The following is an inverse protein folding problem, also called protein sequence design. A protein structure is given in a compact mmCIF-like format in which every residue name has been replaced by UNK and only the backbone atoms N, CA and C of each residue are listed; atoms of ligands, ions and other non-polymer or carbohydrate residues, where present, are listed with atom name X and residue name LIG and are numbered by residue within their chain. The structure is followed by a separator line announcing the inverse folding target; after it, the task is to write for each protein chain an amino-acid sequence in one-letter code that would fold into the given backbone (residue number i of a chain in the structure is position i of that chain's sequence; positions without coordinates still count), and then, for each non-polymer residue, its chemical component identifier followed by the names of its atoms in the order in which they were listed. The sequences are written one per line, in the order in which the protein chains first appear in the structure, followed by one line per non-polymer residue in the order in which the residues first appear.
data_IF_682967776428
#
_entry.id   IF_682967776428
#
_cell.length_a   1.000
_cell.length_b   1.000
_cell.length_c   1.000
_cell.angle_alpha   90.00
_cell.angle_beta   90.00
_cell.angle_gamma   90.00
#
_symmetry.space_group_name_H-M   'P 1'
#
loop_
_entity.id
_entity.type
_entity.pdbx_description
1 polymer ?
#
# COMPACT_ATOMS: atom_id res chain seq x y z
N UNK A 1 -9.71 23.10 -21.93
CA UNK A 1 -10.08 21.47 -22.57
C UNK A 1 -8.75 20.98 -23.25
N UNK A 2 -8.11 20.15 -23.16
CA UNK A 2 -7.11 19.59 -23.89
C UNK A 2 -7.99 18.17 -24.31
N UNK A 3 -7.91 18.04 -25.14
CA UNK A 3 -8.62 16.64 -26.24
C UNK A 3 -7.35 16.11 -26.32
N UNK A 4 -7.78 14.70 -25.70
CA UNK A 4 -6.73 13.61 -25.87
C UNK A 4 -7.04 12.74 -27.18
N UNK A 5 -5.92 12.73 -27.64
CA UNK A 5 -6.02 11.95 -29.36
C UNK A 5 -6.42 10.52 -29.44
N UNK A 6 -7.39 9.95 -29.65
CA UNK A 6 -7.74 8.89 -29.98
C UNK A 6 -6.51 7.63 -30.17
N UNK A 7 -6.55 6.98 -29.16
CA UNK A 7 -5.89 5.71 -28.68
C UNK A 7 -6.39 4.39 -30.30
N UNK A 8 -5.48 4.33 -31.39
CA UNK A 8 -5.70 3.22 -31.90
C UNK A 8 -5.41 2.19 -31.94
N UNK A 9 -5.89 1.23 -31.44
CA UNK A 9 -6.08 0.16 -31.54
C UNK A 9 -6.22 -0.88 -32.54
N UNK A 10 -5.18 -1.29 -32.86
CA UNK A 10 -6.02 -1.80 -34.31
C UNK A 10 -6.79 -2.77 -34.26
N UNK A 11 -8.27 -2.43 -35.26
CA UNK A 11 -8.92 -3.59 -35.61
C UNK A 11 -8.77 -5.11 -36.03
N UNK A 12 -8.67 -6.42 -34.51
CA UNK A 12 -8.39 -7.79 -34.93
C UNK A 12 -9.86 -8.19 -35.81
N UNK A 13 -9.71 -8.54 -36.99
CA UNK A 13 -10.72 -9.12 -37.88
C UNK A 13 -11.23 -9.91 -36.97
N UNK A 14 -12.77 -10.63 -37.70
CA UNK A 14 -13.68 -11.21 -37.12
C UNK A 14 -13.18 -12.79 -37.82
N UNK A 15 -12.56 -13.74 -37.11
CA UNK A 15 -12.02 -15.02 -37.24
C UNK A 15 -13.59 -15.68 -38.72
N UNK A 16 -13.48 -16.04 -39.59
CA UNK A 16 -14.40 -16.64 -40.48
C UNK A 16 -14.42 -18.10 -39.39
N UNK A 17 -15.45 -18.18 -38.95
CA UNK A 17 -16.38 -19.67 -38.50
C UNK A 17 -16.16 -20.49 -40.07
N UNK A 18 -15.33 -21.57 -39.75
CA UNK A 18 -15.35 -22.91 -41.05
C UNK A 18 -16.52 -23.65 -40.48
N UNK A 19 -17.96 -23.74 -41.20
CA UNK A 19 -18.96 -24.47 -41.02
C UNK A 19 -18.52 -25.55 -41.95
N UNK A 20 -18.45 -26.52 -41.05
CA UNK A 20 -18.33 -27.96 -41.17
C UNK A 20 -19.42 -28.80 -41.28
N UNK A 21 -19.86 -29.11 -42.13
CA UNK A 21 -21.00 -29.62 -42.34
C UNK A 21 -20.92 -30.47 -44.12
N UNK A 22 -20.18 -31.44 -43.49
CA UNK A 22 -20.10 -32.42 -45.31
C UNK A 22 -20.44 -33.94 -44.96
N UNK A 23 -21.55 -34.43 -45.75
CA UNK A 23 -22.03 -35.41 -45.06
C UNK A 23 -21.30 -36.88 -45.51
N UNK A 24 -21.87 -38.03 -45.23
CA UNK A 24 -21.21 -39.32 -44.86
C UNK A 24 -21.40 -39.63 -46.37
N UNK A 25 -20.42 -39.93 -47.44
CA UNK A 25 -19.82 -40.99 -48.40
C UNK A 25 -19.53 -42.64 -47.90
N UNK A 26 -19.75 -43.72 -48.13
CA UNK A 26 -19.22 -44.99 -47.82
C UNK A 26 -17.92 -45.60 -48.64
N UNK A 27 -16.99 -46.25 -48.35
CA UNK A 27 -16.08 -46.72 -48.83
C UNK A 27 -15.80 -47.07 -50.30
N UNK A 28 -15.13 -46.61 -51.43
CA UNK A 28 -15.01 -47.77 -52.28
C UNK A 28 -13.38 -48.61 -51.90
N UNK A 29 -13.37 -49.40 -52.04
CA UNK A 29 -12.03 -50.53 -51.89
C UNK A 29 -11.14 -50.16 -53.23
N UNK A 30 -10.01 -50.32 -52.82
CA UNK A 30 -8.53 -49.93 -53.89
C UNK A 30 -7.11 -50.43 -53.47
N UNK A 31 -7.04 -51.41 -53.82
CA UNK A 31 -5.80 -52.07 -53.05
C UNK A 31 -4.07 -51.28 -53.66
N UNK A 32 -3.49 -51.04 -53.12
CA UNK A 32 -1.73 -51.39 -53.50
C UNK A 32 -0.73 -50.45 -53.42
N UNK A 33 0.34 -50.24 -52.22
CA UNK A 33 1.39 -50.26 -52.70
C UNK A 33 2.50 -49.17 -53.70
N UNK A 34 3.04 -48.34 -52.88
CA UNK A 34 4.52 -48.17 -53.53
C UNK A 34 5.07 -46.80 -53.83
N UNK A 35 5.79 -46.23 -52.97
CA UNK A 35 7.09 -45.94 -53.43
C UNK A 35 6.97 -44.36 -53.29
N UNK A 36 8.14 -43.99 -52.63
CA UNK A 36 9.41 -43.42 -53.08
C UNK A 36 9.34 -41.46 -54.05
N UNK A 37 9.47 -40.92 -52.91
CA UNK A 37 10.58 -39.73 -53.33
C UNK A 37 10.55 -39.00 -54.89
N UNK A 38 10.45 -37.54 -54.55
CA UNK A 38 10.75 -36.59 -55.59
C UNK A 38 9.86 -35.14 -55.10
N UNK A 39 10.63 -33.78 -54.02
CA UNK A 39 11.59 -33.13 -55.19
C UNK A 39 10.87 -31.99 -56.16
N UNK A 40 10.78 -30.56 -55.63
CA UNK A 40 10.50 -30.17 -56.57
C UNK A 40 9.48 -28.75 -56.18
N UNK A 41 9.67 -27.60 -56.22
CA UNK A 41 10.14 -26.77 -56.45
C UNK A 41 10.40 -24.91 -55.89
N UNK A 42 11.40 -24.53 -56.06
CA UNK A 42 11.51 -23.19 -55.03
C UNK A 42 10.69 -21.92 -55.72
N UNK A 43 9.72 -20.94 -54.82
CA UNK A 43 9.94 -19.76 -55.31
C UNK A 43 10.19 -18.68 -53.91
N UNK A 44 11.31 -18.54 -53.56
CA UNK A 44 11.74 -17.40 -53.04
C UNK A 44 10.91 -15.94 -53.01
N UNK A 45 10.66 -15.20 -51.95
CA UNK A 45 10.57 -13.97 -52.39
C UNK A 45 11.52 -13.26 -50.97
N UNK A 46 12.50 -13.04 -50.78
CA UNK A 46 13.01 -11.97 -49.61
C UNK A 46 13.11 -10.72 -49.71
N UNK A 47 12.48 -10.21 -48.72
CA UNK A 47 13.52 -9.22 -48.06
C UNK A 47 12.52 -9.16 -46.52
N UNK A 48 13.73 -9.00 -46.10
CA UNK A 48 15.03 -8.61 -45.61
C UNK A 48 15.59 -8.04 -44.03
N UNK A 49 16.56 -9.17 -43.53
CA UNK A 49 16.86 -8.54 -42.01
C UNK A 49 18.39 -7.79 -42.42
N UNK A 50 18.58 -7.15 -41.80
CA UNK A 50 19.50 -6.46 -41.41
C UNK A 50 20.53 -5.99 -39.94
N UNK A 51 21.25 -6.88 -39.80
CA UNK A 51 21.82 -7.06 -38.45
C UNK A 51 22.96 -5.49 -38.27
N UNK A 52 22.98 -5.16 -36.82
CA UNK A 52 23.76 -4.10 -36.38
C UNK A 52 24.86 -5.01 -35.59
N UNK A 53 25.86 -4.80 -35.65
CA UNK A 53 27.27 -4.81 -35.26
C UNK A 53 27.49 -3.50 -34.92
N UNK A 54 27.77 -3.38 -33.56
CA UNK A 54 28.28 -2.10 -32.85
C UNK A 54 28.93 -2.15 -31.58
N UNK A 55 30.23 -2.48 -31.80
CA UNK A 55 30.99 -2.57 -31.16
C UNK A 55 31.16 -1.10 -29.59
N UNK A 56 30.37 -1.07 -28.44
CA UNK A 56 30.29 0.12 -27.25
C UNK A 56 31.87 -0.13 -26.53
N UNK A 57 32.45 1.44 -26.76
CA UNK A 57 34.05 1.35 -25.95
C UNK A 57 33.47 2.68 -25.09
N UNK A 58 33.40 2.28 -23.94
CA UNK A 58 33.59 3.16 -22.63
C UNK A 58 34.56 3.46 -21.81
N UNK A 59 35.02 4.73 -21.50
CA UNK A 59 35.27 5.68 -20.69
C UNK A 59 35.86 7.61 -20.57
N UNK A 60 35.95 7.82 -19.72
CA UNK A 60 35.50 7.86 -18.02
C UNK A 60 34.62 9.65 -17.65
N UNK A 61 33.64 9.40 -16.51
CA UNK A 61 33.76 10.26 -15.46
C UNK A 61 33.10 11.55 -15.53
N UNK A 62 32.64 12.42 -14.83
CA UNK A 62 32.84 13.01 -13.77
C UNK A 62 31.81 13.36 -12.44
N UNK A 63 32.10 12.67 -11.47
CA UNK A 63 32.16 12.71 -10.27
C UNK A 63 31.46 13.46 -9.01
N UNK A 64 29.86 14.23 -9.31
CA UNK A 64 29.37 14.45 -8.84
C UNK A 64 28.15 14.21 -8.82
N UNK A 65 27.30 13.89 -8.26
CA UNK A 65 26.14 13.25 -7.60
C UNK A 65 26.03 12.17 -6.51
N UNK A 66 26.17 12.93 -5.58
CA UNK A 66 26.00 12.25 -3.95
C UNK A 66 24.66 12.07 -3.93
N UNK A 67 23.88 10.83 -4.60
CA UNK A 67 22.56 10.27 -4.11
C UNK A 67 22.65 9.42 -2.74
N UNK A 68 22.24 9.89 -1.71
CA UNK A 68 22.22 9.01 -0.35
C UNK A 68 21.26 7.59 -0.85
N UNK A 69 21.92 6.45 -1.76
CA UNK A 69 21.15 5.56 -1.71
C UNK A 69 21.53 4.63 -0.94
N UNK A 70 20.61 3.54 -0.12
CA UNK A 70 20.96 2.87 0.85
C UNK A 70 21.06 1.26 0.21
N UNK A 71 22.54 1.23 -0.95
CA UNK A 71 22.46 0.36 -1.34
C UNK A 71 23.14 -0.92 -1.48
N UNK A 72 22.07 -2.13 -0.98
CA UNK A 72 22.40 -3.15 -1.03
C UNK A 72 23.20 -3.32 -2.05
N UNK A 73 24.79 -3.44 -1.92
CA UNK A 73 26.00 -4.21 -3.06
C UNK A 73 25.15 -5.41 -3.62
N UNK A 74 24.69 -4.88 -5.04
CA UNK A 74 24.17 -5.95 -5.97
C UNK A 74 25.38 -5.40 -7.16
N UNK A 75 26.51 -5.39 -7.32
CA UNK A 75 27.43 -5.32 -8.24
C UNK A 75 27.05 -5.64 -9.78
N UNK A 76 26.60 -4.47 -10.51
CA UNK A 76 26.00 -4.37 -11.53
C UNK A 76 26.80 -5.03 -12.63
N UNK A 77 27.15 -6.89 -13.12
CA UNK A 77 28.08 -6.81 -13.65
C UNK A 77 28.37 -8.83 -13.74
N UNK A 78 27.97 -9.06 -12.67
CA UNK A 78 28.69 -10.22 -12.21
C UNK A 78 27.68 -11.23 -12.22
N UNK A 79 27.43 -12.31 -12.53
CA UNK A 79 26.13 -13.12 -12.68
C UNK A 79 26.12 -13.30 -11.21
N UNK A 80 24.89 -13.68 -10.49
CA UNK A 80 24.21 -14.16 -9.28
C UNK A 80 25.26 -15.02 -8.84
N UNK A 81 26.22 -14.93 -7.87
CA UNK A 81 26.51 -16.56 -7.33
C UNK A 81 25.69 -17.37 -7.15
N UNK A 82 26.23 -18.45 -8.21
CA UNK A 82 25.18 -19.80 -7.93
C UNK A 82 26.07 -20.19 -6.78
N UNK A 83 25.03 -19.91 -5.72
CA UNK A 83 25.38 -20.96 -4.47
C UNK A 83 25.12 -22.23 -4.57
N UNK A 84 26.46 -23.09 -4.94
CA UNK A 84 25.93 -24.43 -5.10
C UNK A 84 25.96 -24.66 -3.74
N UNK A 85 24.98 -25.47 -3.07
CA UNK A 85 24.07 -25.81 -1.86
C UNK A 85 24.21 -27.54 -2.31
N UNK A 86 25.46 -27.58 -2.82
CA UNK A 86 25.70 -29.73 -2.63
C UNK A 86 25.05 -29.94 -1.26
N UNK A 87 24.44 -30.74 -1.37
CA UNK A 87 23.64 -31.57 -0.42
C UNK A 87 22.84 -31.37 0.63
N UNK A 88 21.54 -30.49 0.08
CA UNK A 88 20.34 -30.59 0.44
C UNK A 88 18.96 -31.01 -0.61
N UNK A 89 18.81 -32.14 -0.24
CA UNK A 89 17.43 -32.31 -1.56
C UNK A 89 16.29 -31.23 -2.18
N UNK A 90 16.09 -31.48 -3.02
CA UNK A 90 15.11 -30.54 -3.89
C UNK A 90 14.09 -29.51 -2.93
N UNK A 91 14.53 -29.17 -1.96
CA UNK A 91 13.60 -27.83 -1.31
C UNK A 91 13.85 -26.95 -2.00
N UNK A 92 12.91 -26.59 -3.00
CA UNK A 92 12.78 -25.13 -3.68
C UNK A 92 13.10 -24.15 -3.23
N UNK A 93 13.72 -22.93 -3.04
CA UNK A 93 14.34 -21.95 -2.17
C UNK A 93 13.40 -21.53 -2.48
N UNK A 94 12.25 -21.48 -1.46
CA UNK A 94 10.88 -20.46 -1.83
C UNK A 94 11.62 -19.43 -1.61
N UNK A 95 11.94 -18.24 -2.49
CA UNK A 95 12.39 -16.71 -2.29
C UNK A 95 11.70 -15.87 -1.30
N UNK A 96 12.65 -15.37 -0.57
CA UNK A 96 11.87 -14.87 1.19
C UNK A 96 11.02 -13.79 0.24
N UNK A 97 11.24 -13.65 -1.01
CA UNK A 97 9.98 -12.74 -1.74
C UNK A 97 9.08 -13.46 -1.78
N UNK A 98 8.99 -14.58 -2.40
CA UNK A 98 7.04 -15.47 -2.71
C UNK A 98 6.42 -15.37 -0.81
N UNK A 99 7.35 -15.73 0.25
CA UNK A 99 6.89 -15.64 1.61
C UNK A 99 6.55 -14.71 2.26
N UNK A 100 7.17 -13.27 1.89
CA UNK A 100 6.44 -12.28 2.28
C UNK A 100 5.14 -11.50 1.74
N UNK A 101 5.23 -12.07 0.61
CA UNK A 101 4.38 -11.37 -0.24
C UNK A 101 2.99 -11.89 0.08
N UNK A 102 2.78 -13.62 0.07
CA UNK A 102 1.83 -14.53 0.72
C UNK A 102 1.65 -13.95 2.27
N UNK A 103 2.59 -13.76 3.03
CA UNK A 103 2.18 -13.36 4.35
C UNK A 103 1.68 -12.48 4.39
N UNK A 104 1.67 -11.17 3.22
CA UNK A 104 1.19 -10.04 3.60
C UNK A 104 -0.40 -10.11 2.82
N UNK A 105 -0.81 -10.83 1.87
CA UNK A 105 -1.78 -10.70 0.92
C UNK A 105 -2.68 -12.02 0.99
N UNK A 106 -2.47 -13.11 1.96
CA UNK A 106 -3.44 -14.42 2.32
C UNK A 106 -3.14 -14.42 3.57
N UNK A 107 -2.51 -13.72 4.24
CA UNK A 107 -2.18 -14.16 5.85
C UNK A 107 -3.41 -14.31 6.49
N UNK A 108 -3.89 -15.15 6.82
CA UNK A 108 -5.19 -15.33 7.81
C UNK A 108 -5.13 -14.24 9.08
N UNK A 109 -3.81 -14.93 9.63
CA UNK A 109 -3.31 -13.70 10.63
C UNK A 109 -3.56 -12.17 11.04
N UNK A 110 -2.96 -11.77 9.58
CA UNK A 110 -3.55 -9.94 9.73
C UNK A 110 -4.99 -9.40 9.74
N UNK A 111 -5.77 -10.63 9.13
CA UNK A 111 -7.27 -10.61 8.81
C UNK A 111 -7.68 -10.85 10.41
N UNK A 112 -7.40 -11.85 10.94
CA UNK A 112 -7.75 -12.33 12.10
C UNK A 112 -7.31 -10.86 13.05
N UNK A 113 -6.59 -10.54 12.92
CA UNK A 113 -6.31 -9.46 13.46
C UNK A 113 -6.95 -7.98 13.79
N UNK A 114 -7.25 -7.86 12.21
CA UNK A 114 -8.13 -6.98 11.89
C UNK A 114 -8.85 -7.04 12.04
N UNK A 115 -10.48 -8.31 12.23
CA UNK A 115 -11.25 -8.57 12.60
C UNK A 115 -10.80 -8.11 14.29
N UNK A 116 -10.23 -8.52 14.74
CA UNK A 116 -9.95 -8.12 16.31
C UNK A 116 -9.89 -6.66 16.89
N UNK A 117 -9.27 -6.09 16.11
CA UNK A 117 -9.26 -4.62 15.80
C UNK A 117 -10.51 -3.71 16.12
N UNK A 118 -11.46 -4.37 14.56
CA UNK A 118 -12.64 -3.97 14.61
C UNK A 118 -14.00 -4.39 15.95
N UNK A 119 -13.64 -5.31 15.78
CA UNK A 119 -14.22 -6.08 17.49
C UNK A 119 -14.20 -5.59 18.68
N UNK A 120 -12.67 -5.24 18.67
CA UNK A 120 -12.43 -4.44 19.97
C UNK A 120 -13.11 -2.69 20.10
N UNK A 121 -13.07 -1.96 18.95
CA UNK A 121 -13.10 -0.42 18.38
C UNK A 121 -14.94 -0.61 18.58
N UNK A 122 -15.48 -1.81 17.77
CA UNK A 122 -17.31 -1.26 18.14
C UNK A 122 -17.69 -1.89 19.37
N UNK A 123 -16.91 -2.86 20.04
CA UNK A 123 -17.15 -3.10 21.41
C UNK A 123 -17.24 -1.92 22.21
N UNK A 124 -16.30 -0.88 22.41
CA UNK A 124 -15.83 0.14 22.90
C UNK A 124 -16.43 1.07 22.68
N UNK A 125 -17.51 1.29 21.47
CA UNK A 125 -18.17 2.30 21.10
C UNK A 125 -19.61 2.22 21.70
N UNK A 126 -19.46 0.57 21.54
CA UNK A 126 -21.52 0.52 22.17
C UNK A 126 -21.52 0.61 23.28
N UNK A 127 -20.21 0.08 24.29
CA UNK A 127 -20.11 -0.25 25.51
C UNK A 127 -19.92 1.92 26.49
N UNK A 128 -19.26 2.66 25.84
CA UNK A 128 -18.79 3.96 26.67
C UNK A 128 -19.32 5.11 25.45
N UNK A 129 -19.85 4.64 24.13
CA UNK A 129 -20.07 6.08 23.52
C UNK A 129 -18.64 6.80 22.69
N UNK A 130 -17.94 5.80 22.69
CA UNK A 130 -16.20 6.42 22.57
C UNK A 130 -15.22 5.22 22.04
N UNK A 131 -14.87 5.73 21.32
CA UNK A 131 -14.05 4.71 20.42
C UNK A 131 -12.20 3.62 21.83
N UNK A 132 -12.06 2.88 21.42
CA UNK A 132 -11.43 2.39 22.12
C UNK A 132 -10.06 3.22 22.82
N UNK A 133 -8.95 3.59 21.98
CA UNK A 133 -7.92 5.44 21.70
C UNK A 133 -8.49 6.36 22.57
N UNK A 134 -10.05 6.86 22.16
CA UNK A 134 -10.76 7.44 22.64
C UNK A 134 -10.86 7.36 24.13
N UNK A 135 -11.47 5.83 24.69
CA UNK A 135 -11.23 5.52 26.09
C UNK A 135 -9.81 5.68 26.24
N UNK A 136 -8.86 4.71 26.24
CA UNK A 136 -7.81 4.46 26.50
C UNK A 136 -7.13 5.81 26.53
N UNK A 137 -7.00 7.06 25.64
CA UNK A 137 -6.48 8.45 26.12
C UNK A 137 -7.17 8.85 27.09
N UNK A 138 -8.52 9.02 27.61
CA UNK A 138 -9.27 10.33 28.16
C UNK A 138 -9.36 10.96 27.25
N UNK A 139 -10.04 10.91 26.16
CA UNK A 139 -10.47 11.43 25.36
C UNK A 139 -9.84 12.52 24.39
N UNK A 140 -8.38 12.21 24.34
CA UNK A 140 -7.51 13.18 23.49
C UNK A 140 -7.86 12.44 21.84
N UNK A 141 -7.49 11.44 21.95
CA UNK A 141 -7.33 10.82 20.58
C UNK A 141 -8.61 9.79 20.28
N UNK A 142 -8.51 10.37 19.00
CA UNK A 142 -10.14 9.48 18.53
C UNK A 142 -11.19 9.15 19.06
N UNK A 143 -11.41 10.51 20.09
CA UNK A 143 -12.52 10.68 20.35
C UNK A 143 -13.48 10.98 19.31
N UNK A 144 -14.79 9.94 19.69
CA UNK A 144 -15.87 10.17 19.16
C UNK A 144 -16.47 11.93 19.85
N UNK A 145 -16.19 12.36 20.98
CA UNK A 145 -16.93 13.08 21.70
C UNK A 145 -16.15 14.55 21.09
N UNK A 146 -14.93 14.46 20.51
CA UNK A 146 -14.37 15.83 19.78
C UNK A 146 -15.04 16.31 18.93
N UNK A 147 -14.86 17.56 18.26
CA UNK A 147 -15.16 18.15 16.97
C UNK A 147 -15.28 17.56 15.69
N UNK A 148 -14.25 16.91 15.78
CA UNK A 148 -14.15 16.01 14.53
C UNK A 148 -15.22 14.62 14.62
N UNK A 149 -15.36 14.21 15.76
CA UNK A 149 -16.15 12.97 16.02
C UNK A 149 -17.37 12.71 15.71
N UNK A 150 -18.10 13.36 14.81
CA UNK A 150 -19.19 13.00 13.75
C UNK A 150 -17.92 12.54 12.24
N UNK A 151 -17.45 13.01 11.77
CA UNK A 151 -16.12 12.58 10.82
C UNK A 151 -15.38 11.07 11.45
N UNK A 152 -15.02 11.31 12.64
CA UNK A 152 -14.26 9.73 12.71
C UNK A 152 -15.32 8.74 12.96
N UNK A 153 -16.32 8.89 13.56
CA UNK A 153 -17.86 7.81 13.56
C UNK A 153 -18.09 7.41 11.94
N UNK A 154 -18.24 8.28 11.02
CA UNK A 154 -18.04 7.46 10.02
C UNK A 154 -17.11 6.97 9.26
N UNK A 155 -16.02 7.53 9.78
CA UNK A 155 -14.77 6.77 9.32
C UNK A 155 -14.67 4.77 9.76
N UNK A 156 -14.72 5.83 11.31
CA UNK A 156 -14.80 4.01 12.10
C UNK A 156 -15.83 2.57 11.41
N UNK A 157 -16.82 3.27 11.25
CA UNK A 157 -18.27 2.24 10.74
C UNK A 157 -17.97 1.89 9.48
N UNK A 158 -17.87 2.75 8.74
CA UNK A 158 -18.01 2.79 7.05
C UNK A 158 -16.40 2.28 6.82
N UNK A 159 -15.05 2.45 7.61
CA UNK A 159 -14.13 1.28 7.48
C UNK A 159 -13.87 -0.05 7.90
N UNK A 160 -14.94 -0.25 9.10
CA UNK A 160 -15.13 -1.65 9.59
C UNK A 160 -15.58 -2.76 8.56
N UNK A 161 -17.00 -1.65 7.97
CA UNK A 161 -17.75 -2.38 7.15
C UNK A 161 -17.24 -2.67 5.38
N UNK A 162 -16.42 -1.45 5.00
CA UNK A 162 -15.13 -1.47 4.05
C UNK A 162 -14.17 -2.69 3.77
N UNK A 163 -13.75 -2.94 5.14
CA UNK A 163 -12.69 -4.24 5.54
C UNK A 163 -13.63 -5.42 5.40
N UNK A 164 -14.79 -5.72 5.94
CA UNK A 164 -15.28 -6.47 5.85
C UNK A 164 -15.62 -7.25 4.98
N UNK A 165 -16.21 -6.19 3.78
CA UNK A 165 -16.16 -6.57 2.47
C UNK A 165 -15.05 -7.21 1.78
N UNK A 166 -14.15 -6.43 1.99
CA UNK A 166 -12.76 -6.72 1.51
C UNK A 166 -12.22 -8.07 1.62
N UNK A 167 -13.14 -8.50 3.17
CA UNK A 167 -12.19 -10.02 3.13
C UNK A 167 -13.34 -10.87 2.70
N UNK A 168 -14.43 -10.90 2.18
CA UNK A 168 -15.34 -11.30 1.36
C UNK A 168 -14.80 -11.63 -0.13
N UNK A 169 -14.91 -10.22 -0.67
CA UNK A 169 -13.66 -10.35 -1.56
C UNK A 169 -12.59 -10.85 -2.18
N UNK A 170 -12.00 -11.09 -0.80
CA UNK A 170 -10.16 -12.07 -0.86
C UNK A 170 -10.65 -13.63 -0.75
N UNK A 171 -11.17 -14.01 0.54
CA UNK A 171 -11.14 -15.05 1.28
C UNK A 171 -12.74 -15.85 0.37
N UNK A 172 -13.59 -15.26 0.28
CA UNK A 172 -14.89 -15.80 -0.15
C UNK A 172 -15.00 -15.60 -1.90
N UNK A 173 -14.25 -16.46 -2.40
CA UNK A 173 -13.46 -16.41 -4.25
C UNK A 173 -14.60 -17.34 -4.74
N UNK A 174 -15.26 -18.63 -3.81
CA UNK A 174 -16.39 -19.46 -4.60
C UNK A 174 -17.46 -19.10 -4.90
N UNK A 175 -17.88 -17.92 -3.75
CA UNK A 175 -19.00 -17.00 -4.42
C UNK A 175 -19.11 -16.20 -5.93
N UNK A 176 -17.93 -16.45 -6.31
CA UNK A 176 -17.36 -15.85 -7.71
C UNK A 176 -18.29 -16.53 -8.86
N UNK A 177 -18.26 -18.10 -8.58
CA UNK A 177 -18.82 -18.87 -9.30
C UNK A 177 -20.51 -19.23 -8.99
N UNK A 178 -21.39 -19.48 -9.69
CA UNK A 178 -22.31 -20.20 -9.33
C UNK A 178 -23.31 -18.62 -8.78
N UNK A 179 -24.98 -19.36 -8.46
CA UNK A 179 -25.90 -18.61 -7.76
C UNK A 179 -25.82 -17.16 -7.23
N UNK A 180 -24.57 -17.28 -6.32
CA UNK A 180 -24.08 -16.18 -5.46
C UNK A 180 -23.65 -15.05 -5.97
N UNK A 181 -22.83 -15.54 -7.27
CA UNK A 181 -21.85 -14.72 -8.24
C UNK A 181 -22.50 -13.00 -8.20
N UNK A 182 -24.00 -12.80 -8.11
CA UNK A 182 -24.29 -11.33 -7.97
C UNK A 182 -24.13 -10.71 -7.00
N UNK A 183 -23.88 -11.34 -5.29
CA UNK A 183 -23.74 -10.84 -4.22
C UNK A 183 -22.56 -10.72 -3.98
N UNK A 184 -21.36 -11.18 -4.55
CA UNK A 184 -19.77 -11.10 -4.78
C UNK A 184 -19.69 -9.74 -5.46
N UNK A 185 -20.50 -9.61 -6.91
CA UNK A 185 -20.26 -7.85 -7.39
C UNK A 185 -20.68 -7.09 -6.39
N UNK A 186 -22.13 -7.28 -6.11
CA UNK A 186 -22.42 -6.02 -5.30
C UNK A 186 -21.45 -5.52 -4.37
N UNK A 187 -21.18 -6.68 -3.36
CA UNK A 187 -19.90 -6.01 -2.27
C UNK A 187 -18.39 -5.51 -2.70
N UNK A 188 -18.81 -6.20 -4.13
CA UNK A 188 -17.09 -5.45 -4.53
C UNK A 188 -17.32 -4.04 -5.08
N UNK A 189 -18.74 -4.13 -5.57
CA UNK A 189 -19.24 -2.59 -6.67
C UNK A 189 -19.53 -1.48 -4.34
N UNK A 190 -20.19 -2.12 -3.19
CA UNK A 190 -20.42 -1.74 -2.30
C UNK A 190 -19.06 -0.93 -1.54
N UNK A 191 -17.64 -2.23 -1.49
CA UNK A 191 -16.70 -1.77 -1.09
C UNK A 191 -15.74 -0.90 -1.84
N UNK A 192 -15.83 -0.46 -3.09
CA UNK A 192 -15.81 0.55 -3.82
C UNK A 192 -16.24 1.63 -3.46
N UNK A 193 -17.48 1.73 -3.55
CA UNK A 193 -18.58 2.91 -3.19
C UNK A 193 -17.87 3.84 -1.97
N UNK A 194 -17.88 2.92 -0.65
CA UNK A 194 -18.06 3.23 0.58
C UNK A 194 -16.34 3.72 0.93
N UNK A 195 -15.35 3.16 0.01
CA UNK A 195 -13.85 3.94 0.33
C UNK A 195 -14.14 5.30 -0.76
N UNK A 196 -14.64 5.50 -1.91
CA UNK A 196 -14.68 6.93 -2.54
C UNK A 196 -15.56 7.48 -1.92
N UNK A 197 -16.78 7.25 -1.18
CA UNK A 197 -17.36 8.17 -1.23
C UNK A 197 -17.40 8.64 0.74
N UNK A 198 -16.93 7.72 1.41
CA UNK A 198 -17.19 8.06 3.35
C UNK A 198 -15.21 7.69 3.16
N UNK A 199 -15.37 6.35 3.51
CA UNK A 199 -13.89 6.09 4.33
C UNK A 199 -12.66 7.23 3.74
N UNK A 200 -12.31 6.87 2.27
CA UNK A 200 -11.37 7.74 1.60
C UNK A 200 -11.36 9.49 2.12
N UNK A 201 -12.73 9.84 1.88
CA UNK A 201 -12.67 11.66 1.89
C UNK A 201 -12.95 11.83 3.45
N UNK A 202 -12.95 10.75 4.50
CA UNK A 202 -13.14 11.40 5.76
C UNK A 202 -11.25 10.60 6.61
N UNK A 203 -10.89 9.96 5.77
CA UNK A 203 -8.96 9.43 5.96
C UNK A 203 -8.72 10.67 5.78
N UNK A 204 -8.70 11.29 4.55
CA UNK A 204 -7.89 12.56 4.02
C UNK A 204 -8.15 14.07 4.89
N UNK A 205 -9.59 14.45 5.65
CA UNK A 205 -10.56 15.04 6.58
C UNK A 205 -9.41 14.87 7.83
N UNK A 206 -9.81 13.76 8.50
CA UNK A 206 -9.04 13.14 9.46
C UNK A 206 -7.77 13.69 9.78
N UNK A 207 -6.54 12.91 8.26
CA UNK A 207 -5.21 13.25 8.41
C UNK A 207 -4.97 14.80 8.21
N UNK A 208 -5.86 15.82 7.40
CA UNK A 208 -5.68 16.93 7.73
C UNK A 208 -5.99 17.80 8.87
N UNK A 209 -7.07 17.60 9.64
CA UNK A 209 -7.85 18.11 10.62
C UNK A 209 -6.85 17.82 11.97
N UNK A 210 -7.04 16.57 12.12
CA UNK A 210 -6.33 15.90 13.39
C UNK A 210 -5.29 17.21 14.23
N UNK A 211 -5.40 17.20 15.01
CA UNK A 211 -4.89 18.41 16.22
C UNK A 211 -3.66 18.84 15.62
N UNK A 212 -3.07 19.96 15.74
CA UNK A 212 -1.48 20.51 15.71
C UNK A 212 -1.22 19.81 17.02
N UNK A 213 -1.66 19.85 17.75
CA UNK A 213 -0.48 19.15 19.68
C UNK A 213 -0.07 20.59 19.71
N UNK A 214 1.11 20.33 20.96
CA UNK A 214 1.92 21.20 21.31
C UNK A 214 2.98 21.78 20.32
N UNK A 215 3.54 22.75 20.28
CA UNK A 215 4.80 23.35 19.12
C UNK A 215 5.77 22.00 18.73
N UNK A 216 6.31 21.61 19.76
CA UNK A 216 6.67 20.34 19.32
C UNK A 216 6.60 19.51 18.97
N UNK A 217 4.93 19.22 18.53
CA UNK A 217 4.12 18.44 18.07
C UNK A 217 4.68 18.84 16.56
N UNK A 218 4.40 19.78 16.36
CA UNK A 218 3.48 20.24 15.28
C UNK A 218 4.54 19.22 13.61
N UNK A 219 5.62 19.12 13.71
CA UNK A 219 6.95 18.57 12.41
C UNK A 219 6.07 17.18 12.27
N UNK A 220 6.23 16.15 13.80
CA UNK A 220 5.12 14.65 13.78
C UNK A 220 4.15 15.03 13.18
N UNK A 221 3.45 15.81 13.79
CA UNK A 221 1.77 15.96 13.20
C UNK A 221 1.61 16.13 11.82
N UNK A 222 2.65 16.95 11.28
CA UNK A 222 2.63 17.25 9.71
C UNK A 222 2.93 15.84 9.02
N UNK A 223 4.24 14.66 9.89
CA UNK A 223 4.70 13.48 8.94
C UNK A 223 2.92 12.60 9.18
N UNK A 224 2.10 12.82 10.25
CA UNK A 224 1.12 11.76 10.19
C UNK A 224 -0.01 12.33 9.24
N UNK A 225 -0.13 13.53 9.09
CA UNK A 225 -1.07 14.03 7.81
C UNK A 225 -0.32 13.55 6.70
N UNK A 226 0.56 13.75 5.86
CA UNK A 226 0.99 13.57 5.21
C UNK A 226 1.14 12.17 4.36
N UNK A 227 1.81 11.33 5.92
CA UNK A 227 1.28 9.75 5.57
C UNK A 227 -0.41 9.31 5.58
N UNK A 228 -0.72 9.92 6.09
CA UNK A 228 -3.15 9.52 6.27
C UNK A 228 -2.93 9.90 4.47
N UNK A 229 -2.82 11.09 4.21
CA UNK A 229 -3.01 11.29 2.70
C UNK A 229 -2.60 10.62 1.89
N UNK A 230 -1.16 10.55 1.85
CA UNK A 230 -0.59 9.31 0.61
C UNK A 230 -1.05 8.29 0.88
N UNK A 231 -1.13 7.42 1.70
CA UNK A 231 -2.05 6.29 2.19
C UNK A 231 -3.22 6.27 1.32
N UNK A 232 -4.26 7.40 1.56
CA UNK A 232 -5.74 7.48 0.89
C UNK A 232 -5.22 7.85 -0.76
N UNK A 233 -4.44 8.58 -1.11
CA UNK A 233 -4.08 8.85 -2.84
C UNK A 233 -3.62 7.51 -3.43
N UNK A 234 -2.79 6.99 -2.60
CA UNK A 234 -2.22 5.28 -3.48
C UNK A 234 -3.33 4.22 -3.18
N UNK A 235 -4.04 4.43 -2.01
CA UNK A 235 -5.21 3.67 -1.93
C UNK A 235 -5.74 3.77 -3.12
N UNK A 236 -6.74 5.14 -3.67
CA UNK A 236 -7.34 5.62 -4.97
C UNK A 236 -6.61 5.22 -5.93
N UNK A 237 -5.07 5.43 -5.87
CA UNK A 237 -5.03 5.04 -7.77
C UNK A 237 -5.16 3.68 -7.53
N UNK A 238 -4.66 2.75 -6.93
CA UNK A 238 -4.86 0.91 -6.89
C UNK A 238 -6.25 0.83 -7.17
N UNK A 239 -7.00 1.30 -6.64
CA UNK A 239 -8.77 0.58 -7.20
C UNK A 239 -8.93 1.37 -8.36
N UNK A 240 -8.62 2.54 -8.71
CA UNK A 240 -8.70 3.26 -10.14
C UNK A 240 -7.93 2.00 -10.93
N UNK A 241 -6.55 1.70 -10.98
CA UNK A 241 -6.33 0.74 -11.56
C UNK A 241 -6.76 -0.56 -11.75
N UNK A 242 -7.33 -0.81 -10.82
CA UNK A 242 -7.77 -2.32 -10.33
C UNK A 242 -9.69 -2.26 -11.40
N UNK A 243 -9.98 -1.00 -11.41
CA UNK A 243 -10.98 -0.99 -12.18
C UNK A 243 -10.82 -0.55 -13.73
N UNK A 244 -9.68 -0.28 -14.23
CA UNK A 244 -8.92 0.09 -15.79
C UNK A 244 -9.43 -1.38 -15.95
N UNK A 245 -8.05 -2.26 -15.25
CA UNK A 245 -7.91 -3.38 -15.50
C UNK A 245 -9.05 -4.43 -16.11
N UNK A 246 -10.28 -4.13 -15.25
CA UNK A 246 -11.34 -5.05 -15.54
C UNK A 246 -12.09 -4.48 -16.54
N UNK A 247 -12.14 -3.06 -17.21
CA UNK A 247 -12.75 -2.47 -18.01
C UNK A 247 -12.12 -2.98 -19.44
N UNK A 248 -10.81 -2.89 -19.64
CA UNK A 248 -9.60 -3.22 -20.67
C UNK A 248 -9.96 -4.49 -20.71
N UNK A 249 -10.08 -5.83 -20.18
CA UNK A 249 -9.84 -7.32 -19.77
C UNK A 249 -9.30 -7.79 -21.65
N UNK A 250 -8.52 -7.71 -21.72
CA UNK A 250 -8.41 -8.12 -23.43
C UNK A 250 -7.56 -9.98 -22.84
N UNK A 251 -7.33 -10.16 -21.78
CA UNK A 251 -6.45 -10.94 -21.52
C UNK A 251 -7.13 -12.13 -20.26
N UNK A 252 -8.13 -12.18 -20.16
CA UNK A 252 -9.08 -13.15 -19.56
C UNK A 252 -8.46 -13.21 -18.27
N UNK A 253 -7.99 -14.63 -17.83
CA UNK A 253 -7.56 -14.93 -16.54
C UNK A 253 -6.72 -14.26 -15.82
N UNK A 254 -5.46 -13.68 -16.99
CA UNK A 254 -4.30 -12.74 -16.35
C UNK A 254 -4.51 -11.48 -15.97
N UNK A 255 -5.54 -11.04 -16.82
CA UNK A 255 -6.42 -9.63 -16.13
C UNK A 255 -7.00 -9.71 -14.60
N UNK A 256 -7.92 -10.92 -14.52
CA UNK A 256 -8.58 -11.10 -13.28
C UNK A 256 -7.47 -10.82 -12.29
N UNK A 257 -6.71 -11.60 -12.22
CA UNK A 257 -5.43 -11.85 -11.38
C UNK A 257 -4.62 -10.48 -10.82
N UNK A 258 -4.30 -9.62 -11.90
CA UNK A 258 -3.99 -8.25 -12.00
C UNK A 258 -4.72 -7.59 -11.38
N UNK A 259 -5.76 -7.34 -11.48
CA UNK A 259 -7.18 -6.87 -11.17
C UNK A 259 -7.31 -7.14 -9.28
N UNK A 260 -7.60 -8.63 -9.60
CA UNK A 260 -7.07 -9.09 -7.64
C UNK A 260 -5.65 -8.30 -7.09
N UNK A 261 -4.79 -8.54 -7.51
CA UNK A 261 -3.68 -7.80 -7.21
C UNK A 261 -3.76 -6.28 -6.90
N UNK A 262 -3.82 -5.74 -7.58
CA UNK A 262 -4.30 -4.01 -7.46
C UNK A 262 -5.18 -3.95 -6.38
N UNK A 263 -6.63 -4.50 -6.62
CA UNK A 263 -7.71 -4.38 -5.22
C UNK A 263 -6.82 -4.87 -3.98
N UNK A 264 -5.63 -5.68 -3.59
CA UNK A 264 -5.34 -6.11 -2.28
C UNK A 264 -4.41 -5.00 -2.34
N UNK A 265 -3.69 -4.45 -2.92
CA UNK A 265 -2.56 -3.32 -2.91
C UNK A 265 -3.26 -2.37 -2.22
N UNK A 266 -4.53 -2.00 -2.87
CA UNK A 266 -5.28 -0.71 -2.67
C UNK A 266 -5.66 -0.71 -0.97
N UNK A 267 -6.14 -2.22 -1.25
CA UNK A 267 -6.69 -2.74 1.03
C UNK A 267 -5.29 -2.72 1.63
N UNK A 268 -4.64 -2.87 1.02
CA UNK A 268 -3.11 -2.73 2.44
C UNK A 268 -2.99 -1.37 2.85
N UNK A 269 -2.64 -0.35 1.60
CA UNK A 269 -2.65 0.89 1.96
C UNK A 269 -4.06 1.39 2.97
N UNK A 270 -4.76 1.00 3.05
CA UNK A 270 -6.18 1.13 3.87
C UNK A 270 -5.98 1.07 5.63
N UNK A 271 -4.93 -0.30 5.36
CA UNK A 271 -4.93 -1.34 6.68
C UNK A 271 -3.84 -0.91 6.98
N UNK A 272 -3.21 0.30 6.12
CA UNK A 272 -1.54 0.58 6.77
C UNK A 272 -2.03 1.03 8.38
N UNK A 273 -2.85 1.82 8.74
CA UNK A 273 -3.56 2.50 10.02
C UNK A 273 -3.03 0.78 11.37
N UNK A 274 -3.70 -0.56 10.66
CA UNK A 274 -3.29 -0.88 11.87
C UNK A 274 -1.90 -1.37 12.68
N UNK A 275 -1.38 -1.27 11.65
CA UNK A 275 0.31 -1.24 12.00
C UNK A 275 0.33 0.36 13.06
N UNK A 276 0.39 1.17 12.61
CA UNK A 276 0.34 2.25 13.37
C UNK A 276 -0.86 2.48 14.83
N UNK A 277 -1.94 1.87 14.62
CA UNK A 277 -2.57 1.06 15.75
C UNK A 277 -1.96 0.20 16.53
N UNK A 278 -1.46 -0.28 16.42
CA UNK A 278 -0.30 -1.53 16.91
C UNK A 278 0.64 -1.06 17.98
N UNK A 279 1.61 -0.34 17.22
CA UNK A 279 2.61 0.52 17.73
C UNK A 279 2.35 1.60 18.99
N UNK A 280 0.98 2.47 18.62
CA UNK A 280 1.06 3.21 19.46
C UNK A 280 0.36 2.52 20.61
N UNK A 281 -0.61 1.24 20.99
CA UNK A 281 -1.07 0.47 21.72
C UNK A 281 0.14 0.31 22.74
N UNK A 282 1.07 -0.25 22.23
CA UNK A 282 2.57 -0.50 22.69
C UNK A 282 2.91 0.34 23.54
N UNK A 283 3.03 1.13 22.96
CA UNK A 283 3.53 2.67 23.65
C UNK A 283 3.44 3.31 24.38
N UNK A 284 1.58 3.12 24.84
CA UNK A 284 0.93 3.33 25.38
C UNK A 284 0.80 2.67 26.16
N UNK A 285 0.69 0.92 26.49
CA UNK A 285 1.10 0.24 27.40
C UNK A 285 2.41 0.18 28.28
N UNK A 286 3.27 0.21 27.52
CA UNK A 286 4.77 -0.06 28.13
C UNK A 286 4.76 1.67 29.05
N UNK A 287 4.77 2.77 28.53
CA UNK A 287 4.16 3.38 29.70
C UNK A 287 3.20 3.47 30.38
N UNK A 288 2.07 2.91 30.41
CA UNK A 288 1.70 2.54 32.05
C UNK A 288 2.00 1.56 32.69
N UNK A 289 2.57 0.50 32.20
CA UNK A 289 3.76 -0.25 33.25
C UNK A 289 4.49 0.31 33.92
N UNK A 290 5.64 1.00 32.64
CA UNK A 290 7.03 2.30 33.94
C UNK A 290 6.22 3.05 34.91
N UNK A 291 5.39 3.55 34.46
CA UNK A 291 4.63 4.50 35.62
C UNK A 291 4.05 3.97 37.03
N UNK A 292 3.44 2.82 36.62
CA UNK A 292 2.47 1.98 37.44
C UNK A 292 4.06 1.10 38.19
N UNK A 293 5.07 0.92 37.50
CA UNK A 293 6.79 0.42 38.17
C UNK A 293 7.33 1.25 38.79
N UNK A 294 7.35 2.42 38.61
CA UNK A 294 7.82 3.95 39.15
C UNK A 294 6.84 3.89 40.47
N UNK A 295 5.53 3.96 40.23
CA UNK A 295 4.81 3.87 41.64
C UNK A 295 4.91 2.63 42.66
N UNK A 296 5.38 1.69 42.00
CA UNK A 296 4.85 0.88 43.24
C UNK A 296 6.59 0.71 44.25
N UNK A 297 7.71 1.17 43.26
CA UNK A 297 8.84 0.97 43.81
C UNK A 297 9.54 2.33 44.69
N UNK A 298 8.78 3.11 44.66
CA UNK A 298 8.98 4.23 45.13
C UNK A 298 9.97 5.29 44.63
N UNK A 299 10.08 4.39 43.11
CA UNK A 299 11.65 5.21 42.30
C UNK A 299 11.22 6.56 42.40
N UNK A 300 10.41 7.79 42.57
CA UNK A 300 10.56 9.03 42.24
C UNK A 300 11.50 8.89 42.68
N UNK A 301 11.59 9.04 44.52
CA UNK A 301 12.14 9.77 45.37
C UNK A 301 13.79 8.86 45.22
N UNK A 302 13.81 7.82 44.98
CA UNK A 302 15.16 6.87 44.70
C UNK A 302 15.68 8.10 43.27
N UNK A 303 14.92 8.12 42.24
CA UNK A 303 15.16 8.81 41.01
C UNK A 303 15.77 10.39 41.32
N UNK A 304 15.05 10.80 41.75
CA UNK A 304 15.37 12.47 42.59
C UNK A 304 16.86 12.33 43.56
N UNK A 305 17.04 11.29 44.29
CA UNK A 305 18.33 11.02 44.74
C UNK A 305 19.26 10.80 43.93
N UNK A 306 19.43 9.63 42.89
CA UNK A 306 19.89 9.47 41.88
C UNK A 306 20.33 10.14 41.08
N UNK A 307 19.82 11.25 40.45
CA UNK A 307 19.68 12.14 39.48
C UNK A 307 20.48 13.39 40.48
N UNK A 308 20.27 14.04 41.61
CA UNK A 308 21.25 14.45 42.38
C UNK A 308 22.05 14.24 42.46
N UNK A 309 22.63 12.98 42.71
CA UNK A 309 23.78 12.25 43.24
C UNK A 309 24.81 12.10 41.35
N UNK A 310 23.84 12.52 40.69
CA UNK A 310 24.60 12.76 39.12
C UNK A 310 25.00 10.90 38.56
N UNK A 311 23.89 9.98 39.53
CA UNK A 311 24.44 8.79 39.17
C UNK A 311 23.86 8.10 37.93
N UNK A 312 22.99 8.87 37.43
CA UNK A 312 21.95 8.75 36.23
C UNK A 312 22.83 9.53 34.78
N UNK A 313 23.16 8.70 33.51
CA UNK A 313 24.02 9.50 32.31
C UNK A 313 22.98 10.14 31.61
N UNK A 314 23.36 11.22 31.49
CA UNK A 314 22.35 12.17 30.81
C UNK A 314 21.27 11.67 29.72
N UNK A 315 21.95 10.91 28.51
CA UNK A 315 20.78 10.31 28.18
C UNK A 315 19.69 9.65 28.72
N UNK A 316 20.35 8.97 29.68
CA UNK A 316 18.66 8.08 30.42
C UNK A 316 17.94 8.99 31.15
N UNK A 317 18.28 9.97 32.08
CA UNK A 317 17.28 10.82 32.20
C UNK A 317 16.77 11.71 30.79
N UNK A 318 16.97 12.00 29.97
CA UNK A 318 16.52 12.56 28.99
C UNK A 318 15.24 11.39 27.81
N UNK A 319 16.13 10.50 28.33
CA UNK A 319 14.79 9.14 28.14
C UNK A 319 13.98 9.21 29.09
N UNK A 320 14.08 8.98 30.33
CA UNK A 320 12.77 8.90 30.92
C UNK A 320 12.81 10.03 31.77
N UNK A 321 12.68 11.40 31.82
CA UNK A 321 12.12 12.50 31.77
C UNK A 321 11.10 12.71 30.41
N UNK A 322 11.93 12.31 29.10
CA UNK A 322 11.02 11.87 28.02
C UNK A 322 9.81 11.53 27.89
N UNK A 323 9.93 9.87 28.98
CA UNK A 323 8.62 8.64 28.89
C UNK A 323 7.94 9.08 30.23
N UNK A 324 7.95 9.70 30.84
CA UNK A 324 7.89 9.78 32.24
C UNK A 324 7.26 12.00 33.19
N UNK A 325 7.79 11.94 32.16
CA UNK A 325 7.41 13.88 32.69
C UNK A 325 7.33 14.79 31.18
N UNK A 326 7.79 14.80 30.33
CA UNK A 326 6.98 14.96 29.10
C UNK A 326 5.67 14.85 29.23
N UNK A 327 4.38 15.48 29.62
CA UNK A 327 3.30 15.75 28.98
C UNK A 327 2.80 14.49 27.62
N UNK A 328 2.47 13.93 27.94
CA UNK A 328 2.14 13.10 26.68
C UNK A 328 1.20 13.45 25.49
N UNK A 329 1.29 14.29 25.19
CA UNK A 329 0.98 14.34 24.11
C UNK A 329 0.47 13.15 23.16
N UNK A 330 -0.91 12.57 23.21
CA UNK A 330 -1.17 11.46 22.78
C UNK A 330 -1.05 11.68 21.13
N UNK A 331 -0.85 13.23 20.85
CA UNK A 331 -1.14 13.19 19.18
C UNK A 331 0.70 13.04 18.77
N UNK A 332 1.62 13.31 19.63
CA UNK A 332 2.72 12.97 19.35
C UNK A 332 3.62 11.58 19.13
N UNK A 333 2.82 10.56 20.33
CA UNK A 333 3.21 9.23 19.99
C UNK A 333 2.91 9.06 18.67
N UNK A 334 1.31 9.47 17.97
CA UNK A 334 0.46 9.10 17.10
C UNK A 334 1.41 9.38 15.91
N UNK A 335 2.23 10.37 15.89
CA UNK A 335 2.79 10.59 15.01
C UNK A 335 4.35 10.04 15.49
N UNK A 336 4.54 9.91 16.02
CA UNK A 336 6.56 9.12 16.23
C UNK A 336 5.69 7.49 15.51
N UNK A 337 4.56 7.03 15.39
CA UNK A 337 4.16 5.25 15.10
C UNK A 337 4.05 5.98 13.45
N UNK A 338 3.84 6.84 13.22
CA UNK A 338 3.92 6.97 11.40
C UNK A 338 5.36 7.50 10.91
N UNK A 339 6.10 7.72 11.71
CA UNK A 339 7.31 8.20 10.89
C UNK A 339 8.06 7.71 10.15
N UNK A 340 8.13 6.32 10.34
CA UNK A 340 8.51 5.27 9.74
C UNK A 340 7.88 4.51 8.74
N UNK A 341 6.67 4.50 8.36
CA UNK A 341 5.67 4.15 7.52
C UNK A 341 6.17 5.71 6.02
N UNK A 342 6.17 7.07 6.86
CA UNK A 342 6.34 8.36 6.40
C UNK A 342 7.71 8.29 5.25
N UNK A 343 9.07 7.99 5.88
CA UNK A 343 9.84 7.42 5.73
C UNK A 343 10.21 6.85 4.40
N UNK A 344 9.58 5.76 4.18
CA UNK A 344 9.21 4.43 3.09
C UNK A 344 8.29 5.24 2.25
N UNK A 345 6.94 5.78 2.48
CA UNK A 345 6.60 6.59 1.22
C UNK A 345 6.93 7.76 0.55
N UNK A 346 7.71 7.99 1.44
CA UNK A 346 8.31 9.95 0.69
C UNK A 346 9.41 8.76 -0.09
N UNK A 347 10.37 7.77 0.43
CA UNK A 347 11.14 7.41 -0.60
C UNK A 347 10.15 6.90 -1.82
N UNK A 348 9.02 6.67 -2.48
CA UNK A 348 8.09 6.43 -3.16
C UNK A 348 7.88 7.99 -4.16
N UNK A 349 8.58 8.43 -4.28
CA UNK A 349 8.81 10.04 -4.81
C UNK A 349 8.17 9.95 -6.34
N UNK A 350 8.79 8.79 -7.21
CA UNK A 350 8.54 8.68 -8.54
C UNK A 350 6.89 7.81 -8.60
N UNK A 351 6.32 7.55 -7.11
CA UNK A 351 4.81 7.22 -7.16
C UNK A 351 4.44 5.51 -6.98
N UNK A 352 3.44 5.10 -7.64
CA UNK A 352 3.14 3.98 -7.44
C UNK A 352 3.51 3.07 -8.28
N UNK A 353 4.47 3.15 -9.32
CA UNK A 353 5.46 2.32 -10.26
C UNK A 353 6.98 2.08 -9.97
N UNK A 354 7.36 2.61 -8.39
CA UNK A 354 8.26 2.65 -7.69
C UNK A 354 8.78 0.97 -7.47
N UNK A 355 9.93 0.68 -8.20
CA UNK A 355 10.31 -0.79 -8.16
C UNK A 355 10.08 -1.47 -6.58
N UNK A 356 9.83 -0.86 -5.66
CA UNK A 356 9.61 -1.24 -4.47
C UNK A 356 8.18 -1.87 -4.48
N UNK A 357 7.35 -0.87 -5.04
CA UNK A 357 5.83 -1.53 -4.90
C UNK A 357 5.37 -2.57 -6.50
N UNK A 358 6.41 -2.30 -7.40
CA UNK A 358 6.26 -3.33 -7.77
C UNK A 358 6.54 -4.89 -7.74
N UNK A 359 7.59 -4.76 -6.91
CA UNK A 359 8.09 -6.04 -6.44
C UNK A 359 6.99 -6.48 -5.21
N UNK A 360 6.86 -5.77 -4.27
CA UNK A 360 5.55 -5.37 -3.04
C UNK A 360 4.75 -6.56 -3.93
N UNK A 361 4.13 -6.29 -5.38
CA UNK A 361 3.44 -7.07 -5.93
C UNK A 361 3.60 -8.03 -6.49
N UNK A 362 5.06 -8.71 -6.69
CA UNK A 362 5.62 -9.27 -7.45
C UNK A 362 4.95 -9.77 -8.86
N UNK A 363 5.41 -8.35 -9.50
CA UNK A 363 4.33 -7.76 -10.72
C UNK A 363 5.69 -8.20 -12.00
N UNK A 364 5.17 -9.02 -12.91
CA UNK A 364 6.65 -9.20 -13.90
C UNK A 364 6.43 -7.80 -14.55
N UNK A 365 7.74 -7.65 -15.97
CA UNK A 365 7.62 -6.45 -16.63
C UNK A 365 6.53 -6.22 -17.39
N UNK A 366 5.73 -7.50 -17.91
CA UNK A 366 4.77 -7.48 -18.87
C UNK A 366 3.27 -6.84 -18.22
N UNK A 367 3.41 -7.17 -16.67
CA UNK A 367 2.29 -7.11 -15.94
C UNK A 367 2.40 -5.42 -15.41
N UNK A 368 3.34 -5.01 -15.40
CA UNK A 368 3.57 -3.31 -15.29
C UNK A 368 2.97 -2.76 -16.09
N UNK A 369 3.05 -3.00 -17.41
CA UNK A 369 2.73 -2.32 -18.93
C UNK A 369 1.63 -2.41 -18.69
N UNK A 370 0.96 -3.67 -18.38
CA UNK A 370 -0.67 -4.36 -18.75
C UNK A 370 -1.63 -3.47 -17.48
N UNK A 371 -0.83 -3.46 -16.13
CA UNK A 371 -1.13 -2.65 -14.70
C UNK A 371 -1.18 -1.22 -14.76
N UNK A 372 -0.18 -0.28 -15.55
CA UNK A 372 -0.10 1.15 -15.93
C UNK A 372 -0.47 1.54 -17.29
N UNK A 373 -0.11 1.03 -18.22
CA UNK A 373 -0.64 1.18 -19.58
C UNK A 373 1.45 1.57 -19.72
N UNK A 374 2.05 1.50 -19.12
CA UNK A 374 3.66 1.43 -19.31
C UNK A 374 4.46 1.42 -18.55
N UNK A 375 5.57 0.58 -18.73
CA UNK A 375 6.94 0.49 -18.27
C UNK A 375 7.52 1.66 -16.97
N UNK A 376 7.64 2.45 -17.83
CA UNK A 376 8.43 3.29 -16.89
C UNK A 376 7.15 4.97 -16.95
N UNK A 377 7.18 5.58 -15.62
CA UNK A 377 6.56 6.51 -15.44
C UNK A 377 6.79 7.79 -16.34
N UNK A 378 6.10 8.48 -17.58
CA UNK A 378 6.17 9.78 -18.07
C UNK A 378 6.48 10.71 -16.94
N UNK A 379 7.36 11.39 -17.73
CA UNK A 379 7.71 12.95 -17.10
C UNK A 379 7.15 13.58 -16.43
N UNK A 380 5.26 14.06 -17.02
CA UNK A 380 4.20 14.47 -16.04
C UNK A 380 4.11 13.44 -14.98
N UNK A 381 3.84 12.19 -15.08
CA UNK A 381 3.53 11.81 -13.98
C UNK A 381 4.31 11.93 -13.04
N UNK A 382 5.41 11.38 -12.99
CA UNK A 382 6.86 11.53 -12.28
C UNK A 382 6.85 12.72 -11.79
N UNK A 383 6.65 13.65 -12.06
CA UNK A 383 6.09 15.17 -11.78
C UNK A 383 5.06 15.36 -10.89
N UNK A 384 3.88 15.11 -11.12
CA UNK A 384 2.67 15.15 -10.03
C UNK A 384 3.19 14.28 -9.27
N UNK A 385 3.96 13.09 -9.30
CA UNK A 385 3.65 12.52 -7.65
C UNK A 385 4.86 13.23 -7.08
N UNK A 386 5.75 14.21 -7.38
CA UNK A 386 6.85 14.80 -6.90
C UNK A 386 6.02 15.92 -6.22
N UNK A 387 5.62 16.46 -6.71
CA UNK A 387 4.58 17.91 -6.45
C UNK A 387 3.30 17.18 -5.36
N UNK A 388 3.06 16.48 -5.14
CA UNK A 388 2.66 15.64 -4.14
C UNK A 388 2.82 16.48 -2.58
N UNK A 389 4.31 15.92 -2.29
CA UNK A 389 4.73 16.61 -0.88
C UNK A 389 4.40 18.10 -0.88
N UNK A 390 5.05 18.88 -1.38
CA UNK A 390 4.89 20.00 -1.17
C UNK A 390 2.94 20.51 -1.32
N UNK A 391 2.60 19.71 -2.47
CA UNK A 391 1.01 20.07 -1.86
C UNK A 391 0.50 19.89 -0.64
N UNK A 392 0.67 18.81 -0.12
CA UNK A 392 0.08 18.28 1.20
C UNK A 392 0.80 19.05 2.48
N UNK A 393 1.82 19.29 2.02
CA UNK A 393 2.20 20.59 3.18
C UNK A 393 1.86 21.95 3.34
N UNK A 394 1.44 22.31 1.71
CA UNK A 394 0.66 23.39 1.80
C UNK A 394 -1.22 23.15 1.95
N UNK A 395 -1.56 22.39 2.18
CA UNK A 395 -3.01 21.64 2.31
C UNK A 395 -3.04 21.12 4.05
N UNK A 396 -1.97 21.25 4.36
CA UNK A 396 -2.07 20.74 6.21
C UNK A 396 -1.83 22.50 6.96
N UNK A 397 -1.02 22.96 5.77
CA UNK A 397 -0.80 24.63 6.49
C UNK A 397 -2.30 25.38 6.52
N UNK A 398 -2.64 25.38 5.70
CA UNK A 398 -4.38 25.89 5.30
C UNK A 398 -5.04 25.70 6.42
N UNK A 399 -4.95 24.02 6.74
CA UNK A 399 -6.13 23.37 7.58
C UNK A 399 -5.68 23.85 8.84
N UNK A 400 -4.08 23.78 9.32
CA UNK A 400 -3.56 24.65 10.16
C UNK A 400 -3.59 25.42 10.93
N UNK A 401 -4.04 27.14 9.80
CA UNK A 401 -4.60 28.10 10.02
C UNK A 401 -5.91 28.34 11.03
N UNK A 402 -6.47 27.78 10.55
CA UNK A 402 -8.00 27.53 10.70
C UNK A 402 -7.67 27.13 12.55
N UNK A 403 -7.01 26.02 12.55
CA UNK A 403 -6.96 25.42 14.55
C UNK A 403 -6.29 26.64 14.68
N UNK A 404 -5.19 27.26 14.56
CA UNK A 404 -3.96 28.15 14.92
C UNK A 404 -4.77 29.72 15.55
N UNK A 405 -5.83 30.00 14.62
CA UNK A 405 -7.02 31.23 14.78
C UNK A 405 -7.94 30.73 16.01
N UNK A 406 -8.39 29.69 15.58
CA UNK A 406 -8.86 29.14 16.64
C UNK A 406 -8.84 28.79 18.17
N UNK A 407 -7.24 28.24 17.88
CA UNK A 407 -6.40 28.13 19.50
C UNK A 407 -5.85 29.19 20.15
N UNK A 408 -5.75 30.47 19.49
CA UNK A 408 -5.51 31.62 19.54
C UNK A 408 -6.41 32.12 20.51
N UNK A 409 -7.57 32.01 20.28
CA UNK A 409 -8.99 32.65 20.49
C UNK A 409 -9.36 31.85 22.18
N UNK A 410 -8.90 30.23 22.26
CA UNK A 410 -8.80 29.93 23.34
C UNK A 410 -8.10 30.61 24.49
N UNK A 411 -6.51 30.64 24.23
CA UNK A 411 -5.45 31.26 24.93
C UNK A 411 -5.51 32.27 25.46
N UNK A 412 -6.70 33.05 25.26
CA UNK A 412 -6.57 34.84 25.43
C UNK A 412 -7.89 34.63 26.65
N UNK A 413 -8.64 33.87 26.81
CA UNK A 413 -9.18 33.84 28.24
C UNK A 413 -10.23 35.12 28.37
N UNK A 414 -10.94 35.31 27.17
CA UNK A 414 -12.79 35.65 27.70
C UNK A 414 -12.91 34.37 28.18
#
# INVERSE_FOLDING_TARGET
MASVPPCTLGARAPGQRKDEDEEDEPPEEGDAEGGAEAAGEAKRVLVGAQDFDGEFQWEPDPWWMVSWSVTMAFSPGKAPAKWHVRGLGKHRAIPIHAAFTDFVLTNKALWLYTFGFIAVQLSFVAMTGDGFFGNLTGGVVESLRLTTGTSMTWHVFSGSALWSLAFVQIFLRQLRRGPLAWVHRASGRLYLLLWCFIVGPTSAYLSLVVGLGRAHAHFFMAMFALTGIDTTVFAYYYFWRALVVVRYRTNGEDSRDLHGRAMRTGSKFTMLILWQRSVQFLVIALRWLILSLLRVLSLPTLWAGAVAAGWIPAFLRVLVEGVVALPFDHNVILSYTTVVPAAVMLGWVDGPRSSVLCWAMSLKESEVEALFGSREPGRFEKWAWRLRVPLYVALRVVAAQRGWIEGMRDDDGI
#
